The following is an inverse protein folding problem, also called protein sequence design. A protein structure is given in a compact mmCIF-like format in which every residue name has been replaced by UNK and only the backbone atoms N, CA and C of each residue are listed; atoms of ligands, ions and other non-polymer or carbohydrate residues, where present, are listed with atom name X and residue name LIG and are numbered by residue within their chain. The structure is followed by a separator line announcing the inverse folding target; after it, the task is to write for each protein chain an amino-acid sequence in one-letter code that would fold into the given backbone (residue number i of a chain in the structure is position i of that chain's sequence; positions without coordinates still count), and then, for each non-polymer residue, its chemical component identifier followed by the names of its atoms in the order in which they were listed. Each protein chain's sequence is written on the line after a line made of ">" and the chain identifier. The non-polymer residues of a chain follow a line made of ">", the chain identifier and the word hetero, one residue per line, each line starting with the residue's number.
data_IF_453991642373
#
_entry.id   IF_453991642373
#
_cell.length_a   1.000
_cell.length_b   1.000
_cell.length_c   1.000
_cell.angle_alpha   90.00
_cell.angle_beta   90.00
_cell.angle_gamma   90.00
#
_symmetry.space_group_name_H-M   'P 1'
#
loop_
_entity.id
_entity.type
_entity.pdbx_description
1 polymer ?
#
# COMPACT_ATOMS: atom_id res chain seq x y z
N UNK A 1 13.95 -15.03 -9.06
CA UNK A 1 13.68 -14.45 -8.00
C UNK A 1 14.88 -13.69 -7.03
N UNK A 2 15.42 -14.20 -7.05
CA UNK A 2 17.23 -13.61 -5.53
C UNK A 2 17.74 -12.51 -6.96
N UNK A 3 18.24 -13.02 -7.88
CA UNK A 3 18.53 -12.36 -8.91
C UNK A 3 18.06 -11.00 -9.45
N UNK A 4 16.31 -11.43 -9.31
CA UNK A 4 15.87 -10.02 -9.63
C UNK A 4 15.89 -8.98 -8.18
N UNK A 5 15.58 -9.66 -7.13
CA UNK A 5 15.78 -8.95 -5.95
C UNK A 5 16.70 -7.92 -5.87
N UNK A 6 17.82 -8.66 -6.24
CA UNK A 6 19.45 -8.13 -6.43
C UNK A 6 19.51 -6.87 -7.59
N UNK A 7 18.49 -7.19 -8.79
CA UNK A 7 18.59 -6.44 -9.58
C UNK A 7 17.95 -5.22 -9.32
N UNK A 8 17.15 -5.19 -8.67
CA UNK A 8 16.20 -3.75 -8.03
C UNK A 8 16.98 -3.09 -6.76
N UNK A 9 17.85 -3.88 -6.60
CA UNK A 9 18.49 -2.98 -5.19
C UNK A 9 18.03 -3.38 -3.84
N UNK A 10 16.69 -4.18 -3.94
CA UNK A 10 16.23 -4.45 -2.94
C UNK A 10 16.69 -5.23 -2.17
N UNK A 11 16.30 -5.43 -0.51
CA UNK A 11 16.64 -6.64 0.62
C UNK A 11 15.65 -7.23 0.79
N UNK A 12 15.71 -8.45 0.71
CA UNK A 12 14.87 -9.77 1.92
C UNK A 12 14.71 -9.04 3.13
N UNK A 13 13.74 -8.74 3.72
CA UNK A 13 13.72 -8.96 5.16
C UNK A 13 12.47 -10.74 5.47
N UNK A 14 13.08 -11.25 6.00
CA UNK A 14 12.39 -13.01 6.12
C UNK A 14 12.03 -12.80 7.63
N UNK A 15 10.38 -13.32 7.25
CA UNK A 15 10.19 -13.33 8.60
C UNK A 15 10.75 -14.64 9.60
N UNK A 16 10.70 -14.66 10.95
CA UNK A 16 11.20 -16.10 11.59
C UNK A 16 9.91 -16.69 11.59
N UNK A 17 10.33 -18.02 11.54
CA UNK A 17 9.50 -19.22 11.19
C UNK A 17 8.51 -19.39 12.62
N UNK A 18 7.22 -19.19 12.63
CA UNK A 18 6.68 -18.98 13.95
C UNK A 18 5.92 -17.70 14.63
N UNK A 19 6.44 -16.51 13.63
CA UNK A 19 6.32 -15.33 14.17
C UNK A 19 4.96 -14.70 13.66
N UNK A 20 4.25 -14.80 13.60
CA UNK A 20 2.61 -14.12 12.96
C UNK A 20 2.56 -12.57 13.43
N UNK A 21 3.35 -11.96 14.17
CA UNK A 21 3.58 -10.26 14.29
C UNK A 21 4.21 -9.75 13.21
N UNK A 22 5.16 -10.56 12.76
CA UNK A 22 6.07 -10.16 11.33
C UNK A 22 5.76 -9.83 10.16
N UNK A 23 4.03 -10.92 9.83
CA UNK A 23 3.22 -10.39 9.06
C UNK A 23 1.87 -9.99 8.99
N UNK A 24 1.98 -9.21 10.47
CA UNK A 24 0.24 -8.76 10.96
C UNK A 24 0.03 -7.88 9.88
N UNK A 25 1.12 -6.69 9.38
CA UNK A 25 0.22 -5.79 8.57
C UNK A 25 -0.61 -6.50 7.23
N UNK A 26 0.77 -6.95 6.54
CA UNK A 26 0.00 -7.80 4.96
C UNK A 26 -1.39 -8.97 5.28
N UNK A 27 -1.16 -8.90 6.55
CA UNK A 27 -2.61 -9.91 7.10
C UNK A 27 -3.69 -9.25 7.36
N UNK A 28 -3.49 -8.14 7.98
CA UNK A 28 -4.70 -6.87 8.01
C UNK A 28 -4.83 -6.16 6.76
N UNK A 29 -3.93 -6.13 5.81
CA UNK A 29 -4.03 -5.26 4.78
C UNK A 29 -4.97 -6.29 3.99
N UNK A 30 -4.98 -7.78 3.45
CA UNK A 30 -5.58 -8.61 2.64
C UNK A 30 -6.94 -8.84 3.27
N UNK A 31 -7.13 -9.28 4.71
CA UNK A 31 -8.36 -9.24 5.16
C UNK A 31 -9.15 -7.91 4.89
N UNK A 32 -8.47 -6.25 5.02
CA UNK A 32 -9.61 -5.48 5.15
C UNK A 32 -9.86 -5.75 3.09
N UNK A 33 -8.96 -5.97 2.36
CA UNK A 33 -9.26 -6.04 0.79
C UNK A 33 -10.57 -6.99 0.56
N UNK A 34 -10.26 -8.17 1.10
CA UNK A 34 -11.57 -9.15 0.98
C UNK A 34 -12.50 -8.71 1.54
N UNK A 35 -12.72 -8.25 3.02
CA UNK A 35 -13.96 -7.26 3.37
C UNK A 35 -14.60 -6.51 2.50
N UNK A 36 -14.05 -5.23 2.75
CA UNK A 36 -14.44 -4.34 1.78
C UNK A 36 -14.71 -4.15 0.35
N UNK A 37 -14.26 -4.73 -0.52
CA UNK A 37 -14.33 -4.74 -1.72
C UNK A 37 -14.48 -6.00 -2.42
N UNK A 38 -13.46 -6.74 -1.99
CA UNK A 38 -13.96 -8.19 -3.29
C UNK A 38 -14.96 -9.10 -2.45
N UNK A 39 -15.32 -9.03 -1.39
CA UNK A 39 -16.68 -9.68 -1.13
C UNK A 39 -17.63 -8.58 -1.08
N UNK A 40 -17.71 -7.53 -1.24
CA UNK A 40 -18.88 -6.37 -1.66
C UNK A 40 -19.47 -6.03 -2.69
N UNK A 41 -18.01 -6.39 -4.19
CA UNK A 41 -17.88 -6.11 -5.00
C UNK A 41 -18.52 -7.18 -6.15
N UNK A 42 -18.96 -7.23 -7.52
CA UNK A 42 -18.95 -8.25 -8.60
C UNK A 42 -18.60 -7.61 -9.79
N UNK A 43 -17.65 -8.18 -10.28
CA UNK A 43 -16.67 -7.33 -11.31
C UNK A 43 -17.15 -7.68 -12.19
N UNK A 44 -17.94 -7.32 -13.52
CA UNK A 44 -17.81 -7.69 -14.80
C UNK A 44 -17.02 -7.77 -15.50
N UNK A 45 -15.62 -7.33 -15.58
CA UNK A 45 -14.59 -7.18 -16.24
C UNK A 45 -12.81 -7.19 -15.54
N UNK A 46 -11.94 -7.91 -15.93
CA UNK A 46 -10.84 -7.34 -15.24
C UNK A 46 -10.40 -6.01 -15.23
N UNK A 47 -10.54 -5.10 -16.44
CA UNK A 47 -10.31 -4.02 -16.43
C UNK A 47 -11.17 -2.85 -14.95
N UNK A 48 -12.59 -3.59 -14.88
CA UNK A 48 -13.33 -2.60 -14.14
C UNK A 48 -12.56 -3.41 -12.45
N UNK A 49 -12.25 -4.48 -12.42
CA UNK A 49 -11.35 -5.03 -10.93
C UNK A 49 -9.96 -3.84 -10.84
N UNK A 50 -9.06 -3.66 -11.93
CA UNK A 50 -7.94 -3.01 -11.70
C UNK A 50 -8.36 -1.66 -11.61
N UNK A 51 -9.72 -1.32 -12.02
CA UNK A 51 -9.73 0.67 -11.43
C UNK A 51 -10.46 0.38 -10.20
N UNK A 52 -11.36 -0.62 -9.32
CA UNK A 52 -11.52 -0.23 -8.40
C UNK A 52 -10.61 -0.70 -7.14
N UNK A 53 -10.01 -1.76 -7.60
CA UNK A 53 -8.69 -2.02 -6.41
C UNK A 53 -7.32 -1.07 -6.41
N UNK A 54 -7.38 -0.64 -7.30
CA UNK A 54 -6.30 0.63 -7.85
C UNK A 54 -7.11 1.87 -6.81
N UNK A 55 -8.38 2.46 -7.02
CA UNK A 55 -8.86 3.07 -6.09
C UNK A 55 -8.96 2.80 -4.81
N UNK A 56 -9.56 1.59 -4.56
CA UNK A 56 -9.56 1.04 -3.00
C UNK A 56 -7.83 1.57 -2.00
N UNK A 57 -6.59 1.10 -3.19
CA UNK A 57 -5.80 0.98 -2.56
C UNK A 57 -5.26 2.11 -2.04
N UNK A 58 -5.33 3.38 -3.38
CA UNK A 58 -5.26 4.71 -3.12
C UNK A 58 -6.21 4.92 -1.47
N UNK A 59 -7.25 4.73 -1.24
CA UNK A 59 -8.03 5.32 -0.26
C UNK A 59 -7.82 4.74 0.76
N UNK A 60 -7.34 3.34 0.68
CA UNK A 60 -6.62 2.86 2.32
C UNK A 60 -5.14 3.27 2.61
N UNK A 61 -4.23 3.79 1.59
CA UNK A 61 -2.87 4.44 1.85
C UNK A 61 -2.92 5.72 1.68
N UNK A 62 -3.82 6.55 1.51
CA UNK A 62 -4.29 8.15 1.97
C UNK A 62 -4.82 8.65 2.74
N UNK A 63 -6.05 8.03 2.64
CA UNK A 63 -7.33 8.76 3.50
C UNK A 63 -7.81 8.32 4.76
N UNK A 64 -7.45 6.45 4.44
CA UNK A 64 -8.52 6.11 5.86
C UNK A 64 -7.28 6.03 6.74
N UNK A 65 -8.79 6.20 7.93
CA UNK A 65 -7.49 6.27 9.33
C UNK A 65 -7.37 4.82 9.96
N UNK A 66 -6.08 4.81 10.91
CA UNK A 66 -5.94 3.35 10.77
C UNK A 66 -5.51 3.79 12.81
N UNK A 67 -6.05 3.13 13.41
CA UNK A 67 -5.96 3.49 14.73
C UNK A 67 -4.51 3.32 15.15
N UNK A 68 -3.68 1.99 14.79
CA UNK A 68 -2.40 1.24 15.04
C UNK A 68 -1.14 2.76 14.69
N UNK A 69 -1.92 3.95 13.42
CA UNK A 69 -0.69 5.02 13.35
C UNK A 69 -1.97 6.52 13.73
N UNK A 70 -2.39 6.36 15.16
CA UNK A 70 -3.09 7.56 15.83
C UNK A 70 -4.31 8.10 14.94
N UNK A 71 -4.68 7.12 14.05
CA UNK A 71 -6.14 7.47 13.49
C UNK A 71 -5.66 8.64 11.85
N UNK A 72 -4.26 8.29 11.48
CA UNK A 72 -3.44 8.45 10.42
C UNK A 72 -3.27 7.40 8.89
N UNK A 73 -3.81 8.05 8.14
CA UNK A 73 -3.28 7.01 6.84
C UNK A 73 -1.87 6.97 6.94
N UNK A 74 -1.41 5.92 6.71
CA UNK A 74 0.21 5.28 6.07
C UNK A 74 1.15 5.86 4.98
N UNK A 75 0.49 6.64 4.00
CA UNK A 75 0.73 7.31 2.97
C UNK A 75 0.05 8.57 2.64
N UNK A 76 0.00 9.66 3.67
CA UNK A 76 -0.58 10.73 4.08
C UNK A 76 -0.30 11.64 2.38
N UNK A 77 -1.32 12.21 1.90
CA UNK A 77 -0.77 12.99 0.98
C UNK A 77 0.03 14.53 1.48
N UNK A 78 1.13 14.39 0.82
CA UNK A 78 1.96 15.66 1.13
C UNK A 78 2.13 16.23 0.44
N UNK A 79 1.69 17.30 0.59
CA UNK A 79 1.96 18.78 -0.41
C UNK A 79 3.69 19.01 -0.55
N UNK A 80 4.64 18.42 -1.06
CA UNK A 80 5.61 18.87 -1.46
C UNK A 80 5.84 19.99 -2.26
N UNK A 81 6.19 21.38 -1.69
CA UNK A 81 6.77 22.23 -1.94
C UNK A 81 7.30 22.40 -2.96
N UNK A 82 7.19 22.81 -4.60
CA UNK A 82 8.34 22.65 -5.70
C UNK A 82 9.21 23.69 -5.15
N UNK A 83 10.00 24.11 -4.32
CA UNK A 83 11.10 24.80 -4.27
C UNK A 83 11.41 25.29 -5.80
N UNK A 84 11.62 26.64 -6.41
CA UNK A 84 11.65 27.07 -7.43
C UNK A 84 12.82 26.92 -7.80
N UNK A 85 13.42 26.89 -8.94
CA UNK A 85 15.16 26.68 -8.87
C UNK A 85 15.70 27.61 -8.87
N UNK A 86 17.07 27.89 -8.21
CA UNK A 86 17.72 28.99 -8.12
C UNK A 86 18.02 29.62 -9.63
N UNK A 87 17.58 30.32 -10.01
CA UNK A 87 18.22 31.21 -11.11
C UNK A 87 19.58 31.52 -11.41
N UNK A 88 20.45 31.12 -11.67
CA UNK A 88 21.35 31.52 -11.41
C UNK A 88 21.88 32.68 -12.18
N UNK A 89 22.75 33.94 -11.81
CA UNK A 89 22.78 34.99 -12.93
C UNK A 89 24.12 35.01 -13.56
#
# INVERSE_FOLDING_TARGET
>A
MRDWIEAVGAKTADIEPGSPKENGYCESFNARLQDELLNGEIFYSLREAQILIEQWRKHYNTKRPHSALDYRPPAPEVIVPMEPRPIMH
#
